data_IF_686899006253
#
_entry.id   IF_686899006253
#
_cell.length_a   1.000
_cell.length_b   1.000
_cell.length_c   1.000
_cell.angle_alpha   90.00
_cell.angle_beta   90.00
_cell.angle_gamma   90.00
#
_symmetry.space_group_name_H-M   'P 1'
#
loop_
_entity.id
_entity.type
_entity.pdbx_description
1 polymer ?
#
# COMPACT_ATOMS: atom_id res chain seq x y z
N UNK A 1 -9.06 -53.16 -45.44
CA UNK A 1 -8.93 -53.28 -44.16
C UNK A 1 -7.40 -52.29 -43.33
N UNK A 2 -6.57 -52.60 -43.74
CA UNK A 2 -5.34 -52.09 -43.32
C UNK A 2 -4.81 -51.03 -43.63
N UNK A 3 -5.18 -50.73 -45.36
CA UNK A 3 -4.67 -49.55 -45.75
C UNK A 3 -5.01 -48.13 -44.88
N UNK A 4 -6.49 -48.56 -44.75
CA UNK A 4 -7.47 -47.14 -43.79
C UNK A 4 -6.65 -46.68 -42.60
N UNK A 5 -6.54 -48.33 -41.61
CA UNK A 5 -5.55 -47.80 -40.46
C UNK A 5 -4.17 -47.32 -40.36
N UNK A 6 -3.57 -47.79 -41.20
CA UNK A 6 -2.59 -46.64 -41.87
C UNK A 6 -2.42 -45.21 -42.32
N UNK A 7 -3.12 -44.98 -42.63
CA UNK A 7 -3.82 -43.46 -43.05
C UNK A 7 -3.91 -42.89 -42.08
N UNK A 8 -5.16 -43.41 -41.39
CA UNK A 8 -5.68 -42.49 -40.16
C UNK A 8 -4.21 -42.45 -39.32
N UNK A 9 -3.37 -43.68 -39.11
CA UNK A 9 -2.59 -43.21 -37.74
C UNK A 9 -1.13 -42.49 -38.52
N UNK A 10 -0.90 -42.05 -40.04
CA UNK A 10 -0.14 -41.20 -40.33
C UNK A 10 -0.98 -39.82 -40.66
N UNK A 11 -2.38 -39.56 -40.16
CA UNK A 11 -2.95 -38.50 -40.18
C UNK A 11 -2.88 -38.23 -39.13
N UNK A 12 -3.39 -38.66 -37.86
CA UNK A 12 -2.90 -38.85 -36.06
C UNK A 12 -1.31 -38.50 -35.96
N UNK A 13 -0.51 -38.90 -36.69
CA UNK A 13 0.83 -38.63 -36.91
C UNK A 13 1.25 -37.34 -37.34
N UNK A 14 0.37 -36.75 -37.89
CA UNK A 14 0.65 -35.58 -39.04
C UNK A 14 -0.29 -34.21 -37.79
N UNK A 15 -1.24 -34.60 -37.26
CA UNK A 15 -1.89 -33.90 -36.29
C UNK A 15 -1.07 -33.90 -34.94
N UNK A 16 -0.11 -34.98 -34.63
CA UNK A 16 0.69 -35.29 -33.26
C UNK A 16 1.96 -33.91 -33.59
N UNK A 17 2.63 -34.06 -34.61
CA UNK A 17 3.35 -33.22 -35.43
C UNK A 17 3.35 -31.52 -35.28
N UNK A 18 1.54 -31.51 -35.72
CA UNK A 18 1.16 -30.22 -36.03
C UNK A 18 0.79 -29.55 -34.67
N UNK A 19 0.62 -31.04 -33.50
CA UNK A 19 0.14 -30.03 -32.57
C UNK A 19 1.43 -29.74 -31.51
N UNK A 20 2.47 -30.61 -31.67
CA UNK A 20 3.97 -30.27 -31.49
C UNK A 20 4.58 -29.23 -31.95
N UNK A 21 4.22 -28.44 -32.88
CA UNK A 21 4.67 -27.25 -33.56
C UNK A 21 3.91 -26.30 -33.92
N UNK A 22 2.39 -26.15 -32.75
CA UNK A 22 2.46 -25.04 -32.54
C UNK A 22 3.04 -24.45 -31.45
N UNK A 23 4.09 -24.10 -32.18
CA UNK A 23 4.57 -23.12 -31.61
C UNK A 23 4.15 -21.72 -31.78
N UNK A 24 2.69 -21.08 -30.62
CA UNK A 24 2.31 -20.20 -30.44
C UNK A 24 3.60 -18.99 -30.86
N UNK A 25 2.81 -18.39 -31.96
CA UNK A 25 3.58 -17.07 -32.20
C UNK A 25 3.32 -16.16 -30.86
N UNK A 26 4.71 -16.50 -30.17
CA UNK A 26 5.04 -15.57 -29.01
C UNK A 26 5.65 -14.62 -29.58
N UNK A 27 4.85 -12.67 -29.87
CA UNK A 27 5.37 -12.12 -30.05
C UNK A 27 6.79 -11.78 -29.15
N UNK A 28 7.71 -11.31 -29.83
CA UNK A 28 9.37 -11.22 -29.32
C UNK A 28 9.10 -10.61 -28.08
N UNK A 29 9.39 -11.06 -27.15
CA UNK A 29 9.95 -11.23 -25.51
C UNK A 29 11.00 -10.03 -25.53
N UNK A 30 10.33 -8.42 -25.26
CA UNK A 30 11.50 -7.78 -25.31
C UNK A 30 12.32 -7.63 -23.61
N UNK A 31 13.68 -7.65 -23.78
CA UNK A 31 14.19 -7.57 -22.46
C UNK A 31 14.71 -5.98 -22.48
N UNK A 32 13.91 -5.23 -21.25
CA UNK A 32 14.20 -4.15 -21.37
C UNK A 32 15.07 -4.13 -19.72
N UNK A 33 16.06 -2.77 -19.22
CA UNK A 33 16.52 -2.71 -17.84
C UNK A 33 14.84 -2.22 -17.16
N UNK A 34 14.74 -2.71 -15.75
CA UNK A 34 13.70 -2.55 -15.05
C UNK A 34 13.23 -0.87 -14.62
N UNK A 35 14.28 -0.05 -14.51
CA UNK A 35 13.69 1.76 -14.45
C UNK A 35 12.86 1.60 -15.40
N UNK A 36 13.13 1.20 -16.90
CA UNK A 36 12.21 2.04 -17.80
C UNK A 36 10.91 1.54 -17.58
N UNK A 37 10.43 0.41 -16.89
CA UNK A 37 9.20 -0.27 -16.67
C UNK A 37 8.37 0.70 -15.71
N UNK A 38 9.60 1.65 -15.07
CA UNK A 38 8.36 2.72 -14.35
C UNK A 38 7.66 3.58 -14.53
N UNK A 39 7.86 3.90 -15.70
CA UNK A 39 6.86 4.95 -16.46
C UNK A 39 5.73 4.36 -16.74
N UNK A 40 5.56 3.07 -16.84
CA UNK A 40 3.93 2.70 -17.06
C UNK A 40 3.11 2.31 -15.51
N UNK A 41 3.87 2.35 -14.24
CA UNK A 41 3.29 2.07 -12.96
C UNK A 41 3.30 3.31 -12.18
N UNK A 42 4.40 4.63 -12.33
CA UNK A 42 4.70 5.84 -11.41
C UNK A 42 3.07 6.46 -11.70
N UNK A 43 2.10 6.92 -11.06
CA UNK A 43 1.70 7.59 -9.86
C UNK A 43 2.48 7.90 -8.71
N UNK A 44 2.24 9.48 -8.37
CA UNK A 44 3.19 9.55 -6.88
C UNK A 44 2.13 8.81 -6.01
N UNK A 45 2.79 7.69 -5.13
CA UNK A 45 2.41 7.53 -4.39
C UNK A 45 2.88 7.48 -2.98
N UNK A 46 2.49 8.60 -2.20
CA UNK A 46 3.64 8.87 -1.12
C UNK A 46 3.12 10.38 -0.39
N UNK A 47 3.80 10.61 0.62
CA UNK A 47 3.23 11.66 1.54
C UNK A 47 3.58 12.85 1.36
N UNK A 48 2.73 13.91 1.10
CA UNK A 48 3.39 15.47 1.02
C UNK A 48 2.86 16.03 2.13
N UNK A 49 3.76 17.27 2.59
CA UNK A 49 3.74 17.92 3.88
C UNK A 49 3.97 19.54 3.02
N UNK A 50 2.78 20.09 2.48
CA UNK A 50 2.63 21.19 2.13
C UNK A 50 2.65 22.73 2.54
N UNK A 51 3.59 23.45 2.67
CA UNK A 51 3.36 24.60 3.20
C UNK A 51 3.58 25.91 2.69
N UNK A 52 3.24 25.53 0.96
CA UNK A 52 2.86 26.77 0.08
C UNK A 52 1.33 27.64 0.76
N UNK A 53 1.41 29.08 -0.04
CA UNK A 53 0.73 29.78 1.01
C UNK A 53 -1.39 29.45 0.25
N UNK A 54 -0.98 28.26 -0.47
CA UNK A 54 -2.07 27.74 -1.49
C UNK A 54 -2.99 26.50 -0.52
N UNK A 55 -1.65 25.73 -0.15
CA UNK A 55 -1.64 24.75 0.88
C UNK A 55 -2.29 24.67 2.56
N UNK A 56 -1.82 25.76 2.95
CA UNK A 56 -1.82 26.11 4.67
C UNK A 56 -3.38 26.56 4.92
N UNK A 57 -4.29 26.44 4.13
CA UNK A 57 -5.77 26.53 4.14
C UNK A 57 -6.26 24.64 4.35
N UNK A 58 -5.99 23.77 3.73
CA UNK A 58 -6.45 22.73 3.92
C UNK A 58 -6.48 21.76 5.16
N UNK A 59 -5.14 22.34 6.27
CA UNK A 59 -5.08 21.75 7.24
C UNK A 59 -5.63 22.05 8.07
N UNK A 60 -7.12 21.97 8.58
CA UNK A 60 -7.46 22.36 9.54
C UNK A 60 -6.72 22.13 11.34
N UNK A 61 -6.45 23.32 11.55
CA UNK A 61 -6.00 22.96 13.18
C UNK A 61 -6.59 22.73 13.93
N UNK A 62 -5.91 21.22 14.72
CA UNK A 62 -6.40 21.51 16.01
C UNK A 62 -6.33 22.71 16.82
N UNK A 63 -7.04 23.43 17.13
CA UNK A 63 -7.07 24.89 17.82
C UNK A 63 -6.84 24.60 19.49
N UNK A 64 -6.65 23.50 19.74
CA UNK A 64 -6.48 23.96 21.36
C UNK A 64 -5.29 23.29 22.19
N UNK A 65 -4.35 23.47 21.90
CA UNK A 65 -2.83 23.54 22.38
C UNK A 65 -1.73 23.62 21.48
N UNK A 66 -1.18 24.80 21.54
CA UNK A 66 0.42 25.34 21.15
C UNK A 66 0.53 25.42 19.47
N UNK A 67 1.03 26.61 18.53
CA UNK A 67 1.18 27.35 17.66
C UNK A 67 2.44 26.64 16.52
N UNK A 68 1.82 25.29 16.61
CA UNK A 68 2.74 24.23 15.92
C UNK A 68 2.15 23.40 14.95
N UNK A 69 2.11 23.32 13.57
CA UNK A 69 1.41 22.30 12.88
C UNK A 69 2.39 21.26 12.75
N UNK A 70 1.95 19.82 13.28
CA UNK A 70 2.32 18.85 12.95
C UNK A 70 2.18 18.03 11.65
N UNK A 71 3.38 17.62 11.07
CA UNK A 71 2.88 16.77 9.86
C UNK A 71 3.51 15.75 10.15
N UNK A 72 3.18 14.40 10.45
CA UNK A 72 3.26 13.41 10.91
C UNK A 72 3.31 12.42 10.21
N UNK A 73 4.69 11.52 9.12
CA UNK A 73 4.50 10.55 8.26
C UNK A 73 4.84 8.99 8.88
N UNK A 74 4.07 8.45 8.52
CA UNK A 74 4.19 6.65 9.23
C UNK A 74 4.59 5.86 8.24
N UNK A 75 5.60 5.87 7.17
CA UNK A 75 5.50 5.06 6.35
C UNK A 75 6.18 3.36 6.83
N UNK A 76 5.57 2.53 5.52
CA UNK A 76 5.68 1.33 5.54
C UNK A 76 6.26 0.64 3.92
N UNK A 77 6.72 1.70 3.20
CA UNK A 77 6.55 1.31 2.08
C UNK A 77 7.86 0.76 1.27
N UNK A 78 7.66 0.01 0.01
CA UNK A 78 8.43 0.06 -0.76
C UNK A 78 8.75 1.07 -1.91
N UNK A 79 9.72 1.85 -1.61
CA UNK A 79 10.33 3.10 -2.35
C UNK A 79 9.04 4.31 -2.72
N UNK A 80 8.41 4.16 -1.03
CA UNK A 80 7.74 5.48 -1.09
C UNK A 80 8.53 6.87 -0.87
N UNK A 81 7.25 8.05 -1.81
CA UNK A 81 8.21 9.56 -1.76
C UNK A 81 7.45 10.19 -0.97
N UNK A 82 8.36 10.95 -0.05
CA UNK A 82 8.05 12.11 1.26
C UNK A 82 8.34 13.48 0.59
N UNK A 83 7.28 14.22 -0.02
CA UNK A 83 7.62 15.11 -0.60
C UNK A 83 7.34 16.65 0.23
N UNK A 84 8.23 17.41 0.38
CA UNK A 84 7.78 18.51 1.38
C UNK A 84 7.41 19.45 0.23
N UNK A 85 6.41 20.40 -0.41
CA UNK A 85 6.28 21.70 -0.69
C UNK A 85 6.59 23.00 0.25
N UNK A 86 7.78 23.70 0.06
CA UNK A 86 8.18 24.76 0.57
C UNK A 86 8.29 26.39 0.10
N UNK A 87 7.61 26.92 0.72
CA UNK A 87 7.67 28.70 0.09
C UNK A 87 9.23 28.71 -0.56
N UNK A 88 9.63 29.59 -1.90
CA UNK A 88 10.20 30.03 -1.84
C UNK A 88 10.46 31.48 -1.01
N UNK A 89 11.85 32.20 -0.65
CA UNK A 89 11.87 33.58 -0.29
C UNK A 89 11.54 34.46 -0.99
N UNK A 90 10.16 34.55 -0.64
CA UNK A 90 9.90 36.54 -1.80
C UNK A 90 10.05 37.57 -0.56
N UNK A 91 11.00 38.52 -1.31
CA UNK A 91 11.45 39.87 -0.53
C UNK A 91 10.30 40.28 0.60
N UNK A 92 10.57 40.55 2.35
CA UNK A 92 9.75 40.74 3.33
C UNK A 92 9.39 39.05 3.94
N UNK A 93 9.21 38.07 3.44
CA UNK A 93 9.07 36.83 4.29
C UNK A 93 10.61 35.78 4.62
N UNK A 94 10.51 35.29 6.05
CA UNK A 94 11.89 34.62 6.76
C UNK A 94 11.63 33.59 6.62
N UNK A 95 10.70 32.65 5.46
CA UNK A 95 10.96 31.38 5.76
C UNK A 95 12.41 30.55 6.36
N UNK A 96 12.36 29.78 6.81
CA UNK A 96 13.31 28.83 7.00
C UNK A 96 13.28 27.10 7.48
N UNK A 97 13.96 26.19 6.67
CA UNK A 97 13.97 25.19 7.01
C UNK A 97 15.00 24.77 7.61
N UNK A 98 14.69 24.20 8.66
CA UNK A 98 15.70 23.13 9.83
C UNK A 98 15.58 21.91 10.43
N UNK A 99 17.02 21.47 9.93
CA UNK A 99 18.03 21.94 9.44
C UNK A 99 17.92 22.63 7.89
N UNK A 100 18.92 23.50 7.38
CA UNK A 100 18.44 23.97 6.19
C UNK A 100 18.49 23.70 5.29
N UNK A 101 19.33 21.94 5.03
CA UNK A 101 19.31 21.00 4.18
C UNK A 101 18.17 19.86 4.29
N UNK A 102 17.48 19.82 5.20
CA UNK A 102 16.47 18.84 5.25
C UNK A 102 16.46 18.42 3.89
N UNK A 103 16.14 17.53 3.40
CA UNK A 103 16.49 15.97 4.08
C UNK A 103 17.89 15.14 3.86
N UNK A 104 18.69 16.44 3.75
CA UNK A 104 20.34 15.71 3.75
C UNK A 104 20.73 15.72 5.06
N UNK A 105 20.49 16.76 5.99
CA UNK A 105 20.48 16.90 7.23
C UNK A 105 19.34 16.95 8.56
N UNK A 106 18.92 15.98 8.96
CA UNK A 106 17.61 16.26 9.68
C UNK A 106 17.93 16.14 11.40
N UNK A 107 16.94 16.60 11.91
CA UNK A 107 16.98 16.48 13.70
C UNK A 107 16.96 15.03 13.95
N UNK A 108 17.78 14.26 14.80
CA UNK A 108 17.80 13.30 15.42
C UNK A 108 16.71 13.24 16.73
N UNK A 109 16.51 14.35 17.36
CA UNK A 109 15.98 14.83 18.23
C UNK A 109 15.44 16.53 18.21
N UNK A 110 14.17 16.91 17.96
CA UNK A 110 14.03 18.11 17.78
C UNK A 110 13.57 19.03 18.67
N UNK A 111 13.57 19.25 20.04
CA UNK A 111 13.67 19.71 21.44
C UNK A 111 14.92 19.65 21.50
N UNK A 112 16.34 18.62 21.60
CA UNK A 112 17.73 19.29 21.64
C UNK A 112 18.15 19.45 20.72
N UNK A 113 17.41 20.14 19.35
CA UNK A 113 17.82 20.39 17.84
C UNK A 113 19.42 19.71 17.78
N UNK A 114 18.87 18.06 18.20
CA UNK A 114 20.42 17.55 17.60
C UNK A 114 20.79 17.47 16.09
N UNK A 115 21.28 17.91 15.15
CA UNK A 115 21.16 17.51 13.42
C UNK A 115 22.36 16.40 13.10
N UNK A 116 22.01 15.55 12.39
CA UNK A 116 22.59 14.16 11.88
C UNK A 116 22.27 14.78 10.94
N UNK A 117 23.34 13.62 9.65
CA UNK A 117 23.34 13.29 8.48
C UNK A 117 22.13 12.30 8.39
N UNK A 118 20.88 12.43 7.26
CA UNK A 118 20.24 11.58 7.40
C UNK A 118 20.73 10.25 7.26
N UNK A 119 21.88 9.77 7.03
CA UNK A 119 22.42 8.37 6.66
C UNK A 119 22.89 7.45 7.52
N UNK A 120 22.93 8.49 8.90
CA UNK A 120 23.15 7.80 10.38
C UNK A 120 21.78 7.39 10.91
N UNK A 121 20.64 7.81 10.45
CA UNK A 121 19.31 7.78 10.86
C UNK A 121 19.40 5.91 10.45
N UNK A 122 19.80 5.34 10.19
CA UNK A 122 20.01 4.32 9.76
C UNK A 122 18.82 3.83 8.27
N UNK A 123 18.82 4.74 7.84
CA UNK A 123 17.79 4.29 6.34
C UNK A 123 19.22 3.96 5.65
N UNK A 124 18.04 2.72 5.06
CA UNK A 124 19.14 1.77 4.13
C UNK A 124 18.92 2.27 2.56
N UNK A 125 19.50 2.60 2.11
CA UNK A 125 18.95 2.72 0.43
C UNK A 125 18.11 4.33 0.08
N UNK A 126 18.45 5.05 0.24
CA UNK A 126 17.53 6.09 -0.37
C UNK A 126 17.91 7.09 -1.40
N UNK A 127 17.07 8.16 -1.92
CA UNK A 127 17.64 9.43 -2.74
C UNK A 127 16.19 10.64 -1.87
N UNK A 128 17.40 11.63 -2.38
CA UNK A 128 16.65 12.95 -1.96
C UNK A 128 16.61 13.47 -3.18
N UNK A 129 15.74 13.70 -3.79
CA UNK A 129 15.53 15.04 -5.08
C UNK A 129 15.35 16.08 -4.29
N UNK A 130 15.87 17.67 -4.87
CA UNK A 130 14.65 18.53 -4.65
C UNK A 130 14.87 19.35 -6.16
N UNK A 131 13.79 20.34 -6.15
CA UNK A 131 13.04 20.56 -7.54
C UNK A 131 12.84 21.52 -7.32
N UNK A 132 13.30 22.87 -7.71
CA UNK A 132 13.50 24.17 -7.04
C UNK A 132 12.91 25.17 -8.94
N UNK A 133 12.04 24.20 -9.68
CA UNK A 133 11.64 24.55 -10.93
C UNK A 133 10.61 25.75 -11.01
N UNK A 134 9.84 25.69 -9.63
CA UNK A 134 8.43 26.07 -9.27
C UNK A 134 8.64 27.76 -9.09
N UNK A 135 8.31 28.79 -9.30
CA UNK A 135 8.40 30.56 -9.07
C UNK A 135 8.02 30.74 -7.58
N UNK A 136 6.84 29.77 -7.11
CA UNK A 136 6.59 29.80 -6.09
C UNK A 136 6.87 29.39 -4.82
N UNK A 137 7.50 28.08 -4.89
CA UNK A 137 8.19 27.03 -4.19
C UNK A 137 9.05 25.90 -4.58
N UNK A 138 9.84 25.48 -3.73
CA UNK A 138 10.88 24.52 -3.52
C UNK A 138 10.06 23.33 -3.65
N UNK A 139 10.52 22.27 -4.24
CA UNK A 139 10.12 20.32 -3.45
C UNK A 139 11.47 19.76 -3.34
N UNK A 140 11.01 19.35 -2.07
CA UNK A 140 11.92 18.35 -1.53
C UNK A 140 11.51 17.11 -1.42
N UNK A 141 12.19 15.84 -2.30
CA UNK A 141 11.76 14.75 -1.82
C UNK A 141 12.44 13.56 -1.80
N UNK A 142 12.10 12.76 -0.45
CA UNK A 142 12.93 11.65 -0.29
C UNK A 142 12.53 10.69 -0.64
N UNK A 143 12.98 9.49 -1.46
CA UNK A 143 12.44 7.90 -1.92
C UNK A 143 13.08 7.14 -0.69
N UNK A 144 12.31 6.06 0.29
CA UNK A 144 12.92 5.32 0.94
C UNK A 144 12.44 3.97 0.21
N UNK A 145 13.80 3.02 0.68
CA UNK A 145 13.80 1.58 0.14
C UNK A 145 12.83 1.41 1.33
N UNK A 146 12.42 -0.27 1.24
CA UNK A 146 11.80 -0.80 2.44
C UNK A 146 12.73 -1.99 2.99
N UNK A 147 13.96 -1.39 2.96
CA UNK A 147 15.45 -2.76 3.05
C UNK A 147 15.75 -1.60 5.09
N UNK A 148 14.88 -1.23 5.54
CA UNK A 148 15.76 -0.57 6.92
C UNK A 148 15.38 -2.04 7.78
N UNK A 149 16.30 -2.14 8.65
CA UNK A 149 16.36 -3.55 9.31
C UNK A 149 15.77 -2.79 11.08
N UNK A 150 15.36 -1.41 11.61
CA UNK A 150 14.92 -0.85 12.34
C UNK A 150 13.88 -0.01 12.08
N UNK A 151 12.96 0.78 12.35
CA UNK A 151 12.03 1.79 12.63
C UNK A 151 13.52 3.05 13.03
N UNK A 152 13.12 3.78 11.61
CA UNK A 152 14.06 4.93 11.97
C UNK A 152 12.82 6.14 11.91
N UNK A 153 13.32 7.41 13.15
CA UNK A 153 11.98 8.71 13.13
C UNK A 153 13.56 9.86 13.09
N UNK A 154 13.13 11.06 12.26
CA UNK A 154 13.79 12.08 12.47
C UNK A 154 12.68 13.40 12.27
N UNK A 155 13.27 14.22 12.25
CA UNK A 155 12.39 15.33 12.26
C UNK A 155 12.76 16.93 11.43
N UNK A 156 12.45 17.60 10.57
CA UNK A 156 12.52 18.62 9.81
C UNK A 156 11.25 19.64 10.41
N UNK A 157 11.89 21.31 10.38
CA UNK A 157 11.23 22.27 10.80
C UNK A 157 11.02 23.33 9.62
N UNK A 158 9.89 23.73 9.26
CA UNK A 158 9.52 24.91 8.60
C UNK A 158 8.80 26.03 9.28
N UNK A 159 9.95 26.76 9.28
CA UNK A 159 10.23 28.04 10.39
C UNK A 159 9.73 29.30 9.65
N UNK A 160 8.23 30.05 10.21
CA UNK A 160 8.23 31.25 9.64
C UNK A 160 7.99 32.18 10.60
N UNK A 161 8.24 32.15 11.80
CA UNK A 161 8.45 32.97 13.15
C UNK A 161 8.96 34.16 13.35
N UNK A 162 9.37 34.23 12.09
CA UNK A 162 10.31 35.65 12.29
C UNK A 162 9.45 36.80 11.71
N UNK A 163 8.76 36.22 10.63
CA UNK A 163 7.48 37.14 9.90
C UNK A 163 6.38 37.44 11.10
N UNK A 164 6.44 39.24 11.04
CA UNK A 164 5.54 39.67 11.47
C UNK A 164 4.42 40.58 10.48
N UNK A 165 3.59 39.79 10.69
CA UNK A 165 2.27 40.81 9.91
C UNK A 165 1.08 41.53 10.74
N UNK A 166 1.07 42.42 10.84
CA UNK A 166 0.01 43.45 11.60
C UNK A 166 0.28 42.98 13.09
N UNK A 167 1.59 42.49 13.64
CA UNK A 167 1.76 41.77 14.99
C UNK A 167 1.36 40.78 15.10
N UNK A 168 0.92 39.50 14.02
CA UNK A 168 0.76 38.72 14.21
C UNK A 168 2.17 37.50 13.88
N UNK A 169 2.71 36.75 14.89
CA UNK A 169 3.92 36.42 14.58
C UNK A 169 3.58 34.98 13.67
N UNK A 170 4.60 34.99 12.57
CA UNK A 170 4.37 33.61 11.43
C UNK A 170 4.25 32.26 12.35
N UNK A 171 4.07 31.18 11.78
CA UNK A 171 3.94 30.13 12.31
C UNK A 171 4.94 28.85 12.10
N UNK A 172 5.24 27.93 12.99
CA UNK A 172 6.16 26.92 12.75
C UNK A 172 5.60 25.17 12.48
N UNK A 173 5.95 24.82 11.82
CA UNK A 173 5.62 23.36 11.28
C UNK A 173 6.94 22.13 11.51
N UNK A 174 6.22 21.29 12.66
CA UNK A 174 7.12 20.32 12.77
C UNK A 174 7.06 19.39 11.75
N UNK A 175 7.80 19.06 10.73
CA UNK A 175 7.32 17.76 9.98
C UNK A 175 8.40 16.51 10.78
N UNK A 176 7.45 15.08 11.25
CA UNK A 176 7.61 14.16 11.76
C UNK A 176 7.74 12.83 10.73
N UNK A 177 8.91 12.48 10.55
CA UNK A 177 8.72 11.39 9.75
C UNK A 177 9.49 10.30 10.71
N UNK A 178 8.29 8.72 10.63
CA UNK A 178 8.78 7.82 10.96
C UNK A 178 8.41 6.69 9.32
N UNK A 179 10.16 6.34 9.82
CA UNK A 179 10.15 4.89 8.36
C UNK A 179 9.93 3.60 9.53
N UNK A 180 9.15 2.87 8.92
CA UNK A 180 9.04 1.62 9.86
C UNK A 180 9.92 0.77 9.03
N UNK A 181 10.38 -0.22 9.74
CA UNK A 181 10.93 -1.83 9.45
C UNK A 181 9.40 -2.50 8.53
N UNK A 182 9.94 -3.24 7.84
CA UNK A 182 9.34 -3.53 6.85
C UNK A 182 8.74 -4.95 7.83
N UNK A 183 7.09 -5.33 8.05
CA UNK A 183 6.59 -6.27 8.71
C UNK A 183 6.92 -7.76 8.21
N UNK A 184 7.16 -7.63 7.15
CA UNK A 184 7.16 -9.44 6.20
C UNK A 184 7.90 -9.65 5.98
N UNK A 185 8.24 -10.79 5.54
CA UNK A 185 9.45 -11.43 5.17
C UNK A 185 9.88 -11.25 3.33
N UNK A 186 10.83 -10.26 3.20
CA UNK A 186 11.84 -9.84 1.41
C UNK A 186 12.40 -11.23 1.59
N UNK A 187 12.16 -11.70 0.34
CA UNK A 187 12.48 -12.99 -0.39
C UNK A 187 13.70 -11.84 -1.61
N UNK A 188 14.82 -12.18 -1.38
CA UNK A 188 15.87 -11.65 -2.72
C UNK A 188 16.39 -12.45 -3.50
N UNK A 189 16.69 -12.18 -4.88
CA UNK A 189 17.17 -12.80 -5.84
C UNK A 189 17.74 -12.39 -6.20
N UNK A 190 18.94 -12.27 -6.22
CA UNK A 190 20.49 -11.75 -7.03
C UNK A 190 20.70 -12.56 -8.26
N UNK A 191 20.83 -11.72 -9.59
CA UNK A 191 21.18 -12.77 -10.78
C UNK A 191 21.97 -11.45 -11.70
N UNK A 192 22.04 -10.69 -10.78
CA UNK A 192 23.55 -9.29 -11.02
C UNK A 192 24.99 -9.80 -10.67
N UNK A 193 25.76 -9.01 -11.09
CA UNK A 193 27.13 -9.14 -10.30
C UNK A 193 27.37 -7.93 -9.05
N UNK A 194 26.29 -7.42 -8.95
CA UNK A 194 26.63 -6.31 -7.69
C UNK A 194 26.22 -7.18 -6.83
N UNK A 195 26.89 -7.06 -5.45
CA UNK A 195 26.12 -7.91 -4.03
C UNK A 195 25.13 -7.43 -3.49
N UNK A 196 24.36 -6.30 -3.32
CA UNK A 196 23.57 -5.50 -2.74
C UNK A 196 23.32 -5.74 -1.92
N UNK A 197 24.57 -5.54 -0.98
CA UNK A 197 24.90 -6.02 0.41
C UNK A 197 23.69 -5.80 1.59
N UNK A 198 22.44 -4.67 1.58
CA UNK A 198 21.63 -4.40 2.23
C UNK A 198 20.67 -5.37 2.08
N UNK A 199 20.16 -6.25 0.74
CA UNK A 199 19.22 -6.83 0.86
C UNK A 199 19.41 -8.31 1.40
N UNK A 200 18.43 -8.61 1.85
CA UNK A 200 17.83 -9.98 2.90
C UNK A 200 18.38 -11.19 2.35
N UNK A 201 19.12 -12.44 2.68
CA UNK A 201 18.70 -13.81 2.37
C UNK A 201 18.65 -13.82 0.70
N UNK A 202 19.97 -12.94 0.42
CA UNK A 202 19.63 -13.48 -1.28
C UNK A 202 20.24 -15.37 -2.08
N UNK A 203 19.19 -15.41 -2.73
CA UNK A 203 19.24 -16.08 -3.66
C UNK A 203 19.98 -16.07 -4.83
N UNK A 204 20.33 -17.08 -5.23
CA UNK A 204 21.27 -16.65 -6.60
C UNK A 204 20.69 -17.58 -7.85
N UNK A 205 21.32 -17.67 -9.11
CA UNK A 205 21.48 -18.59 -10.31
C UNK A 205 21.50 -20.14 -9.50
N UNK A 206 21.77 -20.26 -8.45
CA UNK A 206 21.90 -22.20 -7.99
C UNK A 206 20.48 -22.52 -7.97
N UNK A 207 19.77 -21.67 -7.43
CA UNK A 207 18.39 -21.85 -6.79
C UNK A 207 17.35 -22.07 -7.97
N UNK A 208 17.62 -22.17 -9.16
CA UNK A 208 17.03 -22.14 -10.32
C UNK A 208 16.83 -23.51 -11.14
N UNK A 209 15.94 -24.42 -10.59
CA UNK A 209 15.69 -25.91 -11.57
C UNK A 209 15.49 -25.60 -12.88
N UNK A 210 16.18 -26.15 -13.80
CA UNK A 210 15.90 -25.41 -15.46
C UNK A 210 15.75 -24.24 -16.01
N UNK A 211 16.69 -23.33 -15.40
CA UNK A 211 16.24 -22.03 -14.78
C UNK A 211 14.77 -21.05 -14.96
N UNK A 212 14.65 -22.11 -13.74
CA UNK A 212 13.01 -21.54 -13.54
C UNK A 212 13.45 -21.62 -12.03
N UNK A 213 12.51 -20.75 -11.57
CA UNK A 213 12.33 -20.54 -9.55
C UNK A 213 10.97 -20.55 -9.69
N UNK A 214 10.05 -21.53 -8.68
CA UNK A 214 8.69 -21.17 -8.54
C UNK A 214 8.84 -20.74 -6.69
N UNK A 215 8.02 -19.46 -6.84
CA UNK A 215 7.99 -19.11 -5.08
C UNK A 215 6.64 -18.78 -4.80
N UNK A 216 5.56 -19.24 -3.93
CA UNK A 216 4.84 -19.51 -3.21
C UNK A 216 4.56 -18.12 -1.75
N UNK A 217 4.35 -16.83 -1.96
CA UNK A 217 4.13 -15.92 -1.42
C UNK A 217 2.95 -15.99 -0.11
N UNK A 218 3.34 -15.93 1.27
CA UNK A 218 2.50 -15.22 2.25
C UNK A 218 1.84 -13.85 2.17
N UNK A 219 0.71 -13.41 2.23
CA UNK A 219 0.20 -11.92 2.56
C UNK A 219 1.63 -11.07 2.68
N UNK A 220 1.31 -10.04 2.24
CA UNK A 220 2.33 -8.91 2.25
C UNK A 220 3.87 -8.83 2.53
N UNK A 221 4.71 -10.66 1.36
CA UNK A 221 5.42 -10.57 1.58
C UNK A 221 6.31 -9.85 0.51
N UNK A 222 7.75 -9.85 0.59
CA UNK A 222 8.19 -9.11 -0.74
C UNK A 222 8.99 -10.26 -1.06
N UNK A 223 9.27 -9.89 -3.05
CA UNK A 223 9.91 -10.63 -3.57
C UNK A 223 10.97 -9.58 -4.42
N UNK A 224 11.82 -9.65 -4.28
CA UNK A 224 13.07 -8.68 -4.95
C UNK A 224 13.90 -9.40 -6.25
N UNK A 225 14.02 -8.88 -7.22
CA UNK A 225 14.39 -9.59 -8.17
C UNK A 225 15.76 -8.63 -8.54
N UNK A 226 16.71 -8.56 -8.27
CA UNK A 226 18.20 -7.60 -8.83
C UNK A 226 18.55 -8.45 -10.12
N UNK A 227 18.03 -7.67 -10.89
CA UNK A 227 18.46 -8.08 -13.04
C UNK A 227 18.75 -7.02 -13.81
N UNK A 228 19.93 -6.98 -14.61
CA UNK A 228 20.08 -5.79 -15.75
C UNK A 228 19.08 -5.81 -16.28
N UNK A 229 18.23 -6.85 -16.95
CA UNK A 229 17.35 -6.65 -17.96
C UNK A 229 16.35 -7.72 -17.63
N UNK A 230 14.88 -7.13 -17.94
CA UNK A 230 13.79 -8.22 -17.56
C UNK A 230 12.97 -7.95 -18.59
N UNK A 231 11.80 -9.08 -18.61
CA UNK A 231 10.91 -9.17 -19.86
C UNK A 231 9.89 -7.68 -19.34
N UNK A 232 9.73 -7.08 -20.62
CA UNK A 232 8.65 -6.00 -20.35
C UNK A 232 7.39 -6.46 -19.83
N UNK A 233 7.44 -7.18 -19.96
CA UNK A 233 6.17 -7.85 -18.87
C UNK A 233 6.03 -8.17 -17.70
N UNK A 234 7.34 -8.11 -16.97
CA UNK A 234 7.68 -8.84 -15.57
C UNK A 234 6.91 -8.18 -14.67
N UNK A 235 6.26 -9.14 -14.70
CA UNK A 235 4.93 -9.44 -13.20
C UNK A 235 3.76 -8.53 -13.67
N UNK A 236 3.32 -8.42 -15.13
CA UNK A 236 2.50 -7.43 -15.75
C UNK A 236 1.75 -8.53 -16.70
N UNK A 237 2.13 -9.97 -16.52
CA UNK A 237 1.74 -10.63 -17.78
C UNK A 237 0.45 -12.05 -17.15
N UNK A 238 -0.90 -11.77 -17.49
CA UNK A 238 -1.80 -12.36 -17.81
C UNK A 238 -1.19 -13.51 -18.57
N UNK A 239 -2.15 -14.88 -18.50
CA UNK A 239 -1.66 -15.74 -19.56
C UNK A 239 -3.61 -15.69 -20.38
N UNK A 240 -3.44 -15.63 -20.98
CA UNK A 240 -4.34 -14.89 -22.28
C UNK A 240 -5.40 -14.15 -22.38
N UNK A 241 -5.74 -13.68 -23.63
CA UNK A 241 -6.55 -12.45 -23.74
C UNK A 241 -8.16 -12.36 -23.16
N UNK A 242 -8.15 -12.90 -22.13
CA UNK A 242 -9.67 -12.91 -21.14
C UNK A 242 -9.42 -11.64 -20.26
N UNK A 243 -10.34 -10.54 -19.44
CA UNK A 243 -10.28 -10.12 -19.03
C UNK A 243 -10.08 -10.42 -17.05
N UNK A 244 -9.77 -11.44 -16.68
CA UNK A 244 -9.85 -12.36 -15.76
C UNK A 244 -8.56 -12.41 -14.79
N UNK A 245 -8.44 -11.97 -13.71
CA UNK A 245 -7.47 -12.29 -12.66
C UNK A 245 -6.46 -13.04 -12.76
N UNK A 246 -5.68 -11.57 -13.47
CA UNK A 246 -3.98 -12.10 -12.53
C UNK A 246 -3.94 -11.77 -11.53
N UNK A 247 -2.89 -12.54 -10.80
CA UNK A 247 -2.09 -12.29 -9.53
C UNK A 247 -1.51 -10.85 -9.05
N UNK A 248 -3.03 -9.94 -9.07
CA UNK A 248 -2.17 -8.68 -9.46
C UNK A 248 -1.62 -7.93 -8.02
N UNK A 249 -0.18 -8.15 -7.58
CA UNK A 249 0.36 -7.12 -6.92
C UNK A 249 -0.13 -5.52 -6.89
N UNK A 250 -0.83 -4.92 -5.83
CA UNK A 250 -1.24 -3.76 -6.26
C UNK A 250 0.00 -2.80 -6.33
N UNK A 251 1.38 -3.21 -5.80
CA UNK A 251 2.34 -2.38 -6.05
C UNK A 251 3.76 -3.36 -7.02
N UNK A 252 3.88 -2.96 -7.52
CA UNK A 252 5.11 -3.37 -8.46
C UNK A 252 5.88 -2.27 -8.26
N UNK A 253 7.19 -2.33 -7.87
CA UNK A 253 8.21 -1.29 -8.46
C UNK A 253 9.08 -1.66 -9.04
N UNK A 254 9.72 -0.85 -9.61
CA UNK A 254 11.13 -0.98 -10.60
C UNK A 254 12.21 -0.28 -10.45
N UNK A 255 13.35 0.16 -9.84
CA UNK A 255 14.16 0.93 -9.66
C UNK A 255 15.35 -0.03 -9.24
N UNK A 256 15.82 1.10 -10.34
CA UNK A 256 17.63 0.86 -10.78
C UNK A 256 17.54 -1.00 -11.49
N UNK A 257 18.10 -1.73 -11.03
CA UNK A 257 18.22 -3.31 -11.76
C UNK A 257 17.22 -4.10 -10.81
N UNK A 258 16.19 -3.36 -9.50
CA UNK A 258 15.55 -4.27 -9.15
C UNK A 258 13.91 -4.39 -9.62
N UNK A 259 13.44 -5.63 -9.60
CA UNK A 259 12.12 -5.57 -9.75
C UNK A 259 11.34 -5.95 -8.55
N UNK A 260 10.36 -5.34 -8.05
CA UNK A 260 10.23 -5.76 -6.68
C UNK A 260 8.38 -6.16 -6.83
N UNK A 261 7.74 -7.01 -6.26
CA UNK A 261 6.89 -7.80 -6.12
C UNK A 261 6.42 -7.63 -4.88
N UNK A 262 5.11 -6.83 -4.32
CA UNK A 262 4.40 -7.27 -3.16
C UNK A 262 3.20 -8.33 -3.60
N UNK A 263 2.90 -9.09 -2.09
CA UNK A 263 2.01 -9.64 -2.51
C UNK A 263 0.73 -8.97 -1.85
N UNK A 264 0.03 -9.21 -2.48
CA UNK A 264 -1.54 -8.76 -2.31
C UNK A 264 -2.17 -9.26 -0.85
N UNK A 265 -3.03 -8.49 -0.04
CA UNK A 265 -3.51 -9.20 1.60
C UNK A 265 -4.91 -10.06 0.78
N UNK A 266 -5.15 -9.87 -0.32
CA UNK A 266 -6.61 -10.58 -0.48
C UNK A 266 -6.20 -11.13 -2.15
N UNK A 267 -6.30 -12.16 -2.18
CA UNK A 267 -5.92 -13.01 -3.33
C UNK A 267 -7.37 -13.98 -3.57
N UNK A 268 -7.71 -14.29 -4.68
CA UNK A 268 -8.54 -14.59 -5.65
C UNK A 268 -8.77 -15.96 -5.61
N UNK A 269 -9.33 -16.99 -5.85
CA UNK A 269 -9.03 -18.88 -6.02
C UNK A 269 -8.71 -18.87 -8.10
N UNK A 270 -9.35 -17.76 -8.57
CA UNK A 270 -9.20 -17.38 -9.93
C UNK A 270 -7.74 -16.73 -10.24
N UNK A 271 -6.98 -16.50 -9.04
CA UNK A 271 -5.89 -15.58 -9.20
C UNK A 271 -4.74 -16.87 -9.95
N UNK A 272 -4.26 -16.16 -11.21
CA UNK A 272 -2.55 -16.66 -11.61
C UNK A 272 -1.82 -16.61 -11.16
N UNK A 273 -0.61 -17.14 -11.44
CA UNK A 273 0.62 -17.06 -11.91
C UNK A 273 1.16 -15.62 -12.18
N UNK A 274 2.10 -15.25 -11.66
CA UNK A 274 2.52 -13.78 -12.30
C UNK A 274 4.45 -14.05 -12.04
N UNK A 275 4.52 -13.70 -13.47
CA UNK A 275 6.04 -14.19 -13.65
C UNK A 275 6.95 -13.01 -14.21
N UNK A 276 8.24 -13.34 -13.66
CA UNK A 276 9.34 -12.37 -14.44
C UNK A 276 10.40 -13.21 -14.83
N UNK A 277 10.64 -12.71 -16.09
CA UNK A 277 12.02 -13.38 -16.58
C UNK A 277 13.34 -12.17 -16.41
N UNK A 278 14.54 -12.83 -16.31
CA UNK A 278 15.72 -11.94 -16.21
C UNK A 278 16.87 -12.60 -17.26
N UNK A 279 17.01 -12.24 -18.27
CA UNK A 279 17.93 -12.10 -19.24
C UNK A 279 20.30 -12.04 -18.53
N UNK A 280 20.78 -12.99 -18.53
CA UNK A 280 22.06 -12.95 -17.94
C UNK A 280 22.41 -13.69 -19.06
N UNK A 281 23.71 -12.93 -19.78
CA UNK A 281 24.88 -13.42 -20.26
C UNK A 281 24.00 -14.41 -21.86
N UNK A 282 22.74 -13.80 -22.27
CA UNK A 282 21.77 -14.56 -23.36
C UNK A 282 21.29 -16.06 -22.48
N UNK A 283 21.35 -16.43 -20.91
CA UNK A 283 20.18 -17.18 -20.49
C UNK A 283 19.23 -16.53 -19.75
N UNK A 284 17.64 -17.14 -19.90
CA UNK A 284 16.72 -17.07 -19.81
C UNK A 284 16.52 -17.66 -18.37
N UNK A 285 16.32 -16.92 -17.28
CA UNK A 285 16.21 -17.45 -15.86
C UNK A 285 14.40 -16.74 -15.72
N UNK A 286 13.90 -17.67 -15.41
CA UNK A 286 12.01 -17.35 -15.12
C UNK A 286 11.87 -17.62 -13.53
N UNK A 287 11.39 -16.37 -13.07
CA UNK A 287 10.67 -16.52 -11.50
C UNK A 287 9.31 -16.67 -11.98
N UNK A 288 8.73 -17.74 -11.09
CA UNK A 288 7.52 -17.85 -11.20
C UNK A 288 6.63 -17.66 -9.96
N UNK A 289 5.79 -16.67 -9.41
CA UNK A 289 4.88 -16.17 -8.23
C UNK A 289 3.50 -17.01 -8.44
N UNK A 290 3.53 -17.80 -7.30
CA UNK A 290 2.27 -19.03 -7.08
C UNK A 290 1.51 -17.76 -6.09
N UNK A 291 0.35 -17.41 -6.19
CA UNK A 291 -0.88 -17.10 -5.40
C UNK A 291 -0.60 -18.52 -4.22
N UNK A 292 -1.05 -18.07 -3.06
CA UNK A 292 -1.91 -18.90 -2.18
C UNK A 292 -2.87 -18.75 -1.44
N UNK A 293 -3.92 -18.99 -2.42
CA UNK A 293 -5.40 -18.89 -1.70
C UNK A 293 -5.70 -19.48 -0.69
N UNK A 294 -5.77 -18.39 0.46
CA UNK A 294 -6.93 -18.61 1.56
C UNK A 294 -8.03 -18.08 1.87
N UNK A 295 -9.13 -18.45 1.80
CA UNK A 295 -10.38 -17.91 1.93
C UNK A 295 -10.47 -17.18 3.73
N UNK A 296 -9.99 -15.86 3.89
CA UNK A 296 -10.39 -14.54 4.66
C UNK A 296 -11.29 -14.62 5.47
N UNK A 297 -11.52 -13.91 6.72
CA UNK A 297 -12.67 -13.37 7.11
C UNK A 297 -12.45 -11.83 6.82
N UNK A 298 -13.60 -11.06 6.16
CA UNK A 298 -13.92 -10.00 5.97
C UNK A 298 -14.61 -9.23 7.51
N UNK A 299 -13.90 -8.47 7.99
CA UNK A 299 -14.84 -7.87 9.18
C UNK A 299 -15.24 -6.49 8.34
N UNK A 300 -16.40 -7.09 8.57
CA UNK A 300 -17.72 -6.05 7.55
C UNK A 300 -19.21 -6.57 7.60
N UNK A 301 -19.67 -5.83 6.82
CA UNK A 301 -20.98 -6.37 6.99
C UNK A 301 -21.37 -6.30 5.07
N UNK A 302 -22.31 -8.18 5.13
CA UNK A 302 -23.23 -8.52 4.01
C UNK A 302 -24.47 -8.14 3.98
N UNK A 303 -24.99 -6.99 2.84
CA UNK A 303 -26.01 -6.53 2.85
C UNK A 303 -26.57 -7.47 2.10
N UNK A 304 -26.35 -8.33 1.31
CA UNK A 304 -26.71 -9.10 -0.04
C UNK A 304 -27.21 -10.25 0.48
N UNK A 305 -27.88 -10.91 -0.39
CA UNK A 305 -28.75 -11.75 -0.07
C UNK A 305 -27.69 -13.19 -0.05
N UNK A 306 -26.29 -13.13 -1.28
CA UNK A 306 -25.13 -14.05 -1.19
C UNK A 306 -24.81 -14.18 -0.06
N UNK A 307 -24.78 -15.42 0.76
CA UNK A 307 -23.91 -15.80 1.87
C UNK A 307 -22.65 -16.55 0.93
N UNK A 308 -22.28 -16.96 -0.10
CA UNK A 308 -21.85 -18.03 -0.30
C UNK A 308 -19.98 -17.33 -0.60
N UNK A 309 -20.18 -16.10 -1.47
CA UNK A 309 -19.07 -16.06 -2.33
C UNK A 309 -17.71 -15.38 -1.40
N UNK A 310 -18.53 -14.95 0.20
CA UNK A 310 -17.29 -14.03 0.51
C UNK A 310 -17.96 -14.27 2.35
N UNK A 311 -16.75 -14.08 3.05
CA UNK A 311 -17.19 -14.78 4.16
C UNK A 311 -16.75 -13.51 5.38
N UNK A 312 -18.36 -12.72 5.22
CA UNK A 312 -18.51 -11.48 6.13
C UNK A 312 -18.84 -11.99 7.66
N UNK A 313 -18.06 -11.04 8.36
CA UNK A 313 -18.47 -11.17 9.77
C UNK A 313 -19.76 -10.91 10.45
N UNK A 314 -20.58 -9.77 9.90
CA UNK A 314 -22.11 -9.68 9.81
C UNK A 314 -22.69 -10.02 8.78
N UNK A 315 -24.15 -9.81 8.51
CA UNK A 315 -25.05 -10.49 7.87
C UNK A 315 -26.17 -9.58 8.03
N UNK A 316 -26.97 -9.59 7.15
CA UNK A 316 -28.36 -8.45 7.20
C UNK A 316 -28.31 -7.93 5.58
N UNK A 317 -30.09 -9.32 5.07
CA UNK A 317 -29.84 -9.30 3.89
C UNK A 317 -31.06 -7.88 3.62
N UNK A 318 -31.05 -6.97 3.07
CA UNK A 318 -31.45 -6.01 2.95
C UNK A 318 -32.62 -6.27 2.11
N UNK A 319 -33.25 -7.16 1.95
CA UNK A 319 -33.61 -7.47 0.95
C UNK A 319 -35.42 -8.00 1.88
N UNK A 320 -35.06 -8.38 2.59
CA UNK A 320 -35.82 -9.16 4.19
C UNK A 320 -36.57 -7.91 4.54
N UNK A 321 -36.10 -6.86 4.60
CA UNK A 321 -36.28 -5.62 5.11
C UNK A 321 -37.72 -4.81 5.06
N UNK A 322 -38.42 -3.93 5.07
CA UNK A 322 -39.02 -2.88 4.71
C UNK A 322 -38.68 -2.03 4.01
N UNK A 323 -39.72 -1.24 3.20
CA UNK A 323 -39.19 -0.36 2.14
C UNK A 323 -38.46 0.39 2.38
N UNK A 324 -38.29 1.28 3.70
CA UNK A 324 -37.67 2.34 3.99
C UNK A 324 -37.26 1.99 5.20
N UNK A 325 -36.20 0.61 5.74
CA UNK A 325 -35.42 0.54 6.29
C UNK A 325 -34.17 1.15 6.30
N UNK A 326 -33.85 1.68 7.93
CA UNK A 326 -32.45 2.07 7.58
C UNK A 326 -31.95 1.34 8.99
N UNK A 327 -30.77 0.61 8.54
CA UNK A 327 -30.23 -0.37 9.38
C UNK A 327 -28.29 0.64 10.00
N UNK A 328 -27.75 0.39 10.94
CA UNK A 328 -26.65 0.60 11.18
C UNK A 328 -25.95 -1.16 11.56
N UNK A 329 -24.76 -1.21 10.66
CA UNK A 329 -23.71 -2.08 11.08
C UNK A 329 -22.64 -2.13 11.59
N UNK A 330 -21.82 -2.23 12.67
CA UNK A 330 -20.81 -1.49 13.96
C UNK A 330 -19.37 -2.28 13.14
N UNK A 331 -19.07 -2.78 13.04
CA UNK A 331 -17.34 -3.20 13.28
C UNK A 331 -16.46 -2.20 14.50
N UNK A 332 -15.75 -2.90 15.17
CA UNK A 332 -15.04 -2.21 16.55
C UNK A 332 -13.46 -3.23 15.91
N UNK A 333 -12.61 -2.99 16.03
CA UNK A 333 -11.64 -3.77 15.20
C UNK A 333 -10.37 -2.77 16.65
N UNK A 334 -10.24 -4.06 17.57
CA UNK A 334 -9.34 -3.50 18.28
C UNK A 334 -7.95 -4.92 18.73
N UNK A 335 -6.81 -4.46 18.11
CA UNK A 335 -5.70 -5.19 17.87
C UNK A 335 -4.51 -4.06 18.02
N UNK A 336 -3.14 -4.58 18.32
CA UNK A 336 -1.88 -4.22 18.43
C UNK A 336 -1.32 -3.50 16.84
N UNK A 337 -1.68 -4.62 16.30
CA UNK A 337 -1.05 -4.85 14.62
C UNK A 337 -2.32 -5.33 13.76
N UNK A 338 -2.48 -4.83 12.79
CA UNK A 338 -3.59 -4.87 11.86
C UNK A 338 -2.97 -6.23 10.74
N UNK A 339 -4.18 -7.28 10.60
CA UNK A 339 -3.24 -7.67 9.19
C UNK A 339 -4.88 -8.26 8.76
N UNK A 340 -6.17 -7.26 8.09
CA UNK A 340 -7.34 -7.64 8.41
C UNK A 340 -8.07 -7.58 6.86
N UNK A 341 -8.96 -7.82 6.56
CA UNK A 341 -10.08 -7.13 5.20
C UNK A 341 -11.12 -6.74 6.24
N UNK A 342 -11.37 -5.88 5.52
CA UNK A 342 -12.48 -4.87 5.72
C UNK A 342 -13.53 -4.44 4.80
N UNK A 343 -14.75 -4.24 4.69
CA UNK A 343 -15.61 -4.83 3.63
C UNK A 343 -17.01 -4.37 3.90
N UNK A 344 -17.68 -4.24 2.37
CA UNK A 344 -19.03 -4.25 2.29
C UNK A 344 -19.51 -5.44 0.88
N UNK A 345 -20.21 -6.13 1.41
CA UNK A 345 -21.38 -6.38 0.29
C UNK A 345 -22.61 -5.35 0.01
N UNK A 346 -23.30 -5.16 -1.28
CA UNK A 346 -23.74 -4.06 -1.23
C UNK A 346 -24.67 -4.81 -2.48
N UNK A 347 -26.03 -4.79 -2.21
CA UNK A 347 -27.00 -5.24 -3.95
C UNK A 347 -27.48 -3.68 -4.15
N UNK A 348 -26.63 -2.81 -4.27
CA UNK A 348 -27.16 -1.21 -4.76
C UNK A 348 -26.02 -0.51 -5.16
N UNK A 349 -26.03 0.77 -4.68
CA UNK A 349 -25.37 1.75 -5.01
C UNK A 349 -24.50 2.03 -3.62
N UNK A 350 -22.92 2.13 -3.26
CA UNK A 350 -22.01 2.22 -2.28
C UNK A 350 -21.66 3.66 -2.37
N UNK A 351 -21.81 4.16 -1.11
CA UNK A 351 -21.48 5.49 -1.06
C UNK A 351 -20.70 6.20 0.00
N UNK A 352 -19.40 6.55 -0.01
CA UNK A 352 -19.28 7.81 -1.41
C UNK A 352 -18.50 6.15 -2.19
N UNK A 353 -17.81 6.61 -3.06
CA UNK A 353 -17.05 5.98 -3.48
C UNK A 353 -15.55 4.64 -2.40
N UNK A 354 -16.62 4.21 -1.67
CA UNK A 354 -16.16 3.06 -1.00
C UNK A 354 -15.60 2.13 -1.35
N UNK A 355 -13.77 2.12 -0.80
CA UNK A 355 -13.33 2.69 0.54
C UNK A 355 -12.22 3.27 0.02
N UNK A 356 -12.20 4.04 -1.33
CA UNK A 356 -11.00 5.19 -1.67
C UNK A 356 -11.05 6.12 -0.85
N UNK A 357 -12.83 6.72 -0.87
CA UNK A 357 -13.62 8.07 -0.05
C UNK A 357 -14.19 7.08 1.14
N UNK A 358 -14.47 7.86 2.51
CA UNK A 358 -15.15 7.18 3.31
C UNK A 358 -16.28 8.37 4.13
N UNK A 359 -17.30 8.50 4.28
CA UNK A 359 -17.58 9.83 5.81
C UNK A 359 -16.84 9.97 6.79
N UNK A 360 -15.74 10.60 7.35
CA UNK A 360 -15.82 10.99 8.47
C UNK A 360 -16.85 10.87 9.19
N UNK A 361 -16.64 10.58 10.53
CA UNK A 361 -17.86 10.54 11.66
C UNK A 361 -16.93 11.62 12.97
N UNK A 362 -18.02 12.63 13.09
CA UNK A 362 -17.76 13.77 13.56
C UNK A 362 -18.28 13.65 15.10
N UNK A 363 -19.92 12.85 15.04
CA UNK A 363 -20.96 12.27 16.14
C UNK A 363 -21.47 11.13 15.67
N UNK A 364 -22.33 10.23 16.59
CA UNK A 364 -22.85 8.87 16.47
C UNK A 364 -24.20 9.28 15.75
N UNK A 365 -24.71 11.02 15.83
CA UNK A 365 -25.93 10.93 15.58
C UNK A 365 -26.21 11.27 14.51
N UNK A 366 -25.34 11.87 13.64
CA UNK A 366 -25.78 12.67 12.14
C UNK A 366 -25.38 12.22 10.76
N UNK A 367 -26.10 12.36 10.04
CA UNK A 367 -25.74 12.21 8.44
C UNK A 367 -24.53 12.18 8.12
N UNK A 368 -23.99 11.52 7.74
CA UNK A 368 -21.90 11.60 7.41
C UNK A 368 -22.22 12.62 6.30
N UNK A 369 -22.03 14.07 6.53
CA UNK A 369 -21.80 14.89 5.93
C UNK A 369 -20.31 15.24 5.16
N UNK A 370 -18.55 14.41 5.74
CA UNK A 370 -17.84 15.07 5.22
C UNK A 370 -16.94 13.96 4.67
N UNK A 371 -16.78 14.09 3.14
CA UNK A 371 -16.30 12.73 2.50
C UNK A 371 -14.87 13.17 2.94
N UNK A 372 -14.12 12.26 2.99
CA UNK A 372 -12.62 11.95 3.16
C UNK A 372 -11.83 11.00 2.32
N UNK A 373 -10.83 10.92 1.81
CA UNK A 373 -9.77 9.74 1.88
C UNK A 373 -9.60 9.14 3.13
N UNK A 374 -9.73 7.67 2.71
CA UNK A 374 -9.47 7.06 3.58
C UNK A 374 -8.23 6.95 4.60
N UNK A 375 -6.95 6.46 3.35
CA UNK A 375 -5.33 6.65 3.91
C UNK A 375 -4.90 8.16 4.54
N UNK A 376 -5.90 9.16 4.55
CA UNK A 376 -6.43 10.32 5.35
C UNK A 376 -6.49 10.50 6.42
N UNK A 377 -7.84 9.65 6.65
CA UNK A 377 -8.85 8.99 7.88
C UNK A 377 -7.86 8.67 8.84
N UNK A 378 -7.41 7.10 8.50
CA UNK A 378 -6.20 6.12 9.12
C UNK A 378 -5.03 6.72 9.05
N UNK A 379 -4.39 8.10 8.66
CA UNK A 379 -2.93 8.44 8.62
C UNK A 379 -2.11 7.14 8.07
N UNK A 380 -2.11 6.69 7.30
CA UNK A 380 -1.23 5.25 6.84
C UNK A 380 -1.77 5.37 5.20
N UNK A 381 -0.76 4.84 4.68
CA UNK A 381 -0.88 5.07 3.43
C UNK A 381 -0.50 3.54 2.70
N UNK A 382 -0.57 2.08 3.79
CA UNK A 382 -0.47 0.77 3.57
C UNK A 382 -1.93 0.42 3.61
N UNK A 383 -3.08 0.72 2.82
CA UNK A 383 -4.15 0.38 2.56
C UNK A 383 -4.64 -0.33 1.31
N UNK A 384 -4.80 -1.54 1.26
CA UNK A 384 -4.80 -2.16 -0.41
C UNK A 384 -6.39 -1.87 -1.22
N UNK A 385 -7.21 -1.45 -1.81
CA UNK A 385 -8.44 -1.24 -2.48
C UNK A 385 -8.35 -2.44 -3.17
N UNK A 386 -9.14 -3.45 -2.97
CA UNK A 386 -10.35 -4.48 -3.39
C UNK A 386 -11.63 -4.30 -4.15
N UNK A 387 -12.39 -4.30 -5.27
CA UNK A 387 -13.44 -4.61 -5.73
C UNK A 387 -13.90 -6.29 -6.53
N UNK A 388 -14.90 -6.44 -6.36
CA UNK A 388 -15.93 -7.27 -6.65
C UNK A 388 -17.22 -7.23 -7.08
N UNK A 389 -17.52 -8.33 -8.22
CA UNK A 389 -19.11 -7.96 -8.60
C UNK A 389 -19.68 -8.97 -9.05
N UNK A 390 -20.65 -9.65 -8.51
CA UNK A 390 -21.21 -10.67 -8.49
C UNK A 390 -23.17 -9.98 -9.33
N UNK A 391 -23.15 -10.28 -10.28
CA UNK A 391 -24.70 -9.55 -10.81
C UNK A 391 -24.85 -8.03 -10.49
N UNK A 392 -25.60 -7.59 -9.21
CA UNK A 392 -25.76 -6.62 -9.25
C UNK A 392 -25.38 -6.07 -7.79
N UNK A 393 -24.68 -7.28 -7.03
CA UNK A 393 -24.14 -6.67 -5.86
C UNK A 393 -22.37 -6.01 -6.19
N UNK A 394 -22.23 -5.15 -5.37
CA UNK A 394 -21.34 -4.56 -5.45
C UNK A 394 -20.52 -5.30 -4.10
N UNK A 395 -19.20 -5.64 -4.14
CA UNK A 395 -18.23 -5.95 -3.10
C UNK A 395 -16.49 -5.47 -3.18
N UNK A 396 -17.03 -4.26 -2.39
CA UNK A 396 -15.56 -3.41 -1.78
C UNK A 396 -15.27 -3.91 -0.49
N UNK A 397 -13.57 -3.83 -0.87
CA UNK A 397 -12.91 -4.32 0.37
C UNK A 397 -11.38 -3.96 0.53
N UNK A 398 -10.92 -3.25 1.40
CA UNK A 398 -9.81 -2.93 1.56
C UNK A 398 -9.07 -3.74 2.78
N UNK A 399 -8.05 -4.10 2.25
CA UNK A 399 -6.87 -4.74 3.22
C UNK A 399 -6.16 -3.26 3.96
N UNK A 400 -5.90 -3.69 5.52
CA UNK A 400 -5.21 -2.82 6.55
C UNK A 400 -4.06 -3.92 6.88
N UNK A 401 -2.80 -3.35 6.63
CA UNK A 401 -1.94 -4.28 7.09
C UNK A 401 -1.21 -3.17 8.27
N UNK A 402 -0.21 -3.48 9.33
CA UNK A 402 0.46 -2.13 10.26
C UNK A 402 -0.57 -1.95 11.59
N UNK A 403 0.10 -1.07 12.09
CA UNK A 403 -0.65 -0.63 12.93
C UNK A 403 -1.08 1.09 12.81
N UNK A 404 -2.25 1.78 12.98
CA UNK A 404 -2.75 2.88 13.15
C UNK A 404 -2.54 3.97 14.31
N UNK A 405 -1.76 4.77 13.83
CA UNK A 405 -1.55 5.79 15.25
C UNK A 405 -2.71 6.61 15.99
N UNK A 406 -3.68 6.53 15.68
CA UNK A 406 -4.91 7.23 16.25
C UNK A 406 -5.70 6.40 16.17
N UNK A 407 -6.99 5.92 17.12
CA UNK A 407 -8.19 5.66 17.02
C UNK A 407 -8.85 6.46 15.95
N UNK A 408 -10.20 5.64 15.01
CA UNK A 408 -10.49 6.58 14.08
C UNK A 408 -11.55 5.57 13.58
N UNK A 409 -12.68 6.67 13.40
CA UNK A 409 -13.60 5.61 12.50
C UNK A 409 -14.23 6.54 11.78
N UNK A 410 -14.58 5.83 10.67
CA UNK A 410 -15.84 6.40 9.38
C UNK A 410 -16.57 5.38 9.00
N UNK A 411 -17.26 5.90 7.97
CA UNK A 411 -18.96 5.23 8.09
C UNK A 411 -18.60 4.88 5.89
N UNK A 412 -19.13 4.26 5.50
CA UNK A 412 -19.76 4.00 4.65
C UNK A 412 -21.38 3.14 4.19
N UNK A 413 -22.03 3.62 3.26
CA UNK A 413 -23.62 3.59 3.18
C UNK A 413 -23.58 2.57 1.55
N UNK A 414 -24.45 1.96 1.96
CA UNK A 414 -25.19 0.77 0.97
C UNK A 414 -26.92 1.01 1.20
N UNK A 415 -26.88 1.35 -0.74
CA UNK A 415 -28.17 2.17 -1.16
C UNK A 415 -29.12 1.02 -1.87
N UNK A 416 -30.32 1.07 -1.61
CA UNK A 416 -31.37 0.01 -2.77
C UNK A 416 -32.36 0.36 -2.73
N UNK A 417 -33.00 1.15 -3.37
CA UNK A 417 -34.00 2.21 -3.98
C UNK A 417 -34.19 2.65 -2.22
N UNK A 418 -34.87 2.81 -1.24
CA UNK A 418 -35.53 3.76 -0.33
C UNK A 418 -35.00 2.96 0.82
N UNK A 419 -33.65 1.87 0.73
CA UNK A 419 -33.75 0.97 1.82
C UNK A 419 -31.93 1.61 2.06
N UNK A 420 -31.51 1.66 3.43
CA UNK A 420 -29.98 2.27 3.72
C UNK A 420 -29.39 1.48 4.85
N UNK A 421 -28.58 0.86 4.14
CA UNK A 421 -27.58 -0.12 5.44
C UNK A 421 -26.14 1.17 5.53
N UNK A 422 -25.95 1.53 7.02
CA UNK A 422 -24.80 1.98 7.41
C UNK A 422 -23.85 1.00 7.77
N UNK A 423 -22.64 0.76 7.18
CA UNK A 423 -21.44 0.06 7.86
C UNK A 423 -20.39 1.37 8.43
N UNK A 424 -20.56 1.07 9.87
CA UNK A 424 -19.53 2.13 10.76
C UNK A 424 -18.73 1.25 11.18
N UNK A 425 -17.71 1.86 10.97
CA UNK A 425 -16.15 1.34 11.68
C UNK A 425 -15.42 1.95 12.48
N UNK A 426 -14.99 1.32 13.03
CA UNK A 426 -14.56 2.00 14.15
C UNK A 426 -12.52 0.98 14.29
N UNK A 427 -11.57 1.74 14.28
CA UNK A 427 -10.36 1.02 14.25
C UNK A 427 -9.14 1.54 15.46
N UNK A 428 -9.02 0.80 16.43
CA UNK A 428 -8.05 0.96 17.80
C UNK A 428 -6.81 1.24 17.18
N UNK A 429 -5.91 2.70 18.08
CA UNK A 429 -4.76 2.82 18.04
C UNK A 429 -4.11 1.23 18.62
N UNK A 430 -2.99 0.82 17.54
CA UNK A 430 -2.19 -0.17 18.33
C UNK A 430 -1.67 0.05 19.35
N UNK A 431 -1.35 1.12 20.24
CA UNK A 431 -0.44 1.45 21.32
C UNK A 431 -1.74 1.40 22.92
N UNK A 432 -3.02 1.62 22.47
CA UNK A 432 -3.79 1.50 23.06
C UNK A 432 -4.49 -0.35 23.79
N UNK A 433 -4.19 -1.14 22.61
CA UNK A 433 -3.98 -2.70 22.84
C UNK A 433 -3.10 -3.19 23.48
N UNK A 434 -2.20 -2.63 23.63
CA UNK A 434 -0.65 -2.80 24.39
C UNK A 434 -0.84 -2.82 26.22
N UNK A 435 -1.28 -1.12 26.21
CA UNK A 435 -1.54 -0.45 27.38
C UNK A 435 -2.92 -1.90 28.25
N UNK A 436 -3.67 -2.24 27.68
CA UNK A 436 -5.25 -2.73 27.73
C UNK A 436 -4.57 -4.15 28.13
N UNK A 437 -4.07 -4.87 27.54
CA UNK A 437 -3.04 -5.79 27.94
C UNK A 437 -2.58 -5.70 29.12
N UNK A 438 -1.73 -5.01 29.33
CA UNK A 438 -0.94 -4.81 30.51
C UNK A 438 -1.34 -4.14 31.47
N UNK A 439 -2.65 -3.53 31.56
CA UNK A 439 -3.88 -3.39 32.90
C UNK A 439 -4.33 -4.23 33.29
N UNK A 440 -4.74 -5.62 32.23
CA UNK A 440 -5.40 -6.41 32.66
C UNK A 440 -4.12 -7.51 33.31
N UNK A 441 -2.99 -7.85 32.81
CA UNK A 441 -1.66 -8.62 33.51
C UNK A 441 -1.97 -8.28 35.05
N UNK A 442 -1.32 -6.70 35.17
CA UNK A 442 -1.48 -5.97 36.74
C UNK A 442 -2.59 -6.20 37.52
N UNK A 443 -3.98 -6.43 37.17
CA UNK A 443 -5.01 -6.82 37.72
C UNK A 443 -4.72 -8.13 37.96
N UNK A 444 -4.61 -9.00 37.26
CA UNK A 444 -4.44 -10.49 37.49
C UNK A 444 -3.07 -10.71 38.43
N UNK A 445 -2.25 -9.64 38.68
CA UNK A 445 -1.24 -10.22 39.05
C UNK A 445 -1.31 -9.68 40.64
N UNK A 446 -2.20 -8.41 40.98
CA UNK A 446 -2.84 -8.43 42.03
C UNK A 446 -3.85 -8.88 42.65
N UNK A 447 -4.87 -9.75 41.60
CA UNK A 447 -5.95 -10.82 42.59
C UNK A 447 -5.18 -11.62 42.77
N UNK A 448 -4.08 -12.06 42.52
CA UNK A 448 -3.23 -13.32 42.83
C UNK A 448 -2.20 -12.97 43.80
N UNK A 449 -1.87 -11.47 44.07
CA UNK A 449 -0.96 -11.72 45.75
C UNK A 449 -1.95 -10.72 46.94
N UNK A 450 -3.10 -10.22 46.89
CA UNK A 450 -3.95 -11.06 47.19
C UNK A 450 -4.60 -11.91 47.16
#
# INVERSE_FOLDING_TARGET
MLKRQLANLLLVLSLLRGITHTQMAKGEVKYVPPEELNKDVSGFFGFKCNFSSKGVHNLEPILTEKRSLVCSIYSYFIYDKIKLTIPKKIPGSKFKMLPEKCFQTVYANYEKRTEEKIENMGLVEYEVKEDDSNSEYTEKILTISPFNTKDVEFFCICDNSENVISNVKGRVALVQVNVLKYPHKITSINLTKEPYSYLPNQVDKTSFKSHKLDLELQDGELVVLACEKVDDKCFKKGKDTSPLSLYKSNKIVYHKNLSIFKAPVYVKSADVTAECSCNVDSTIYTLSLKPVYTKKLIHGCNFSSDKSTHNFTNHVDMAELGENAQITCSIELVDTSYNHLIGMSCPGEVLPQCFFQVYQRESPELEPSKIVYLDAQLNIGNVEYFEDSKGENIVKIFGLVGSIPKTTSFTCICRKGKKIGYMSVKIAAGYFGFLAKIFILLIVLLLLYF
#
